data_IF_926158853084
#
_entry.id   IF_926158853084
#
_cell.length_a   1.000
_cell.length_b   1.000
_cell.length_c   1.000
_cell.angle_alpha   90.00
_cell.angle_beta   90.00
_cell.angle_gamma   90.00
#
_symmetry.space_group_name_H-M   'P 1'
#
loop_
_entity.id
_entity.type
_entity.pdbx_description
1 polymer ?
#
# COMPACT_ATOMS: atom_id res chain seq x y z
N UNK A 1 -12.68 -4.17 -22.82
CA UNK A 1 -11.25 -4.53 -21.72
C UNK A 1 -10.86 -3.42 -21.35
N UNK A 2 -10.60 -3.46 -19.66
CA UNK A 2 -9.81 -2.28 -19.03
C UNK A 2 -8.34 -2.94 -18.71
N UNK A 3 -7.49 -1.76 -19.29
CA UNK A 3 -5.98 -1.90 -19.61
C UNK A 3 -5.92 -1.51 -17.79
N UNK A 4 -4.68 -2.12 -16.84
CA UNK A 4 -4.68 -1.53 -15.95
C UNK A 4 -4.39 0.46 -15.85
N UNK A 5 -4.76 0.91 -14.49
CA UNK A 5 -4.55 2.37 -15.12
C UNK A 5 -3.13 3.08 -14.22
N UNK A 6 -2.33 3.45 -15.19
CA UNK A 6 -0.78 3.87 -15.00
C UNK A 6 -0.55 5.23 -14.04
N UNK A 7 -0.23 4.77 -13.01
CA UNK A 7 -0.01 6.09 -11.72
C UNK A 7 0.19 7.00 -12.54
N UNK A 8 1.50 7.20 -13.80
CA UNK A 8 1.18 9.01 -14.47
C UNK A 8 -0.33 9.64 -14.79
N UNK A 9 -1.34 8.28 -15.26
CA UNK A 9 -2.44 8.75 -15.56
C UNK A 9 -3.07 9.52 -14.33
N UNK A 10 -2.78 9.25 -13.07
CA UNK A 10 -3.79 9.50 -11.79
C UNK A 10 -2.86 11.28 -11.44
N UNK A 11 -3.20 11.86 -11.97
CA UNK A 11 -2.26 13.37 -11.48
C UNK A 11 -3.36 14.46 -10.45
N UNK A 12 -2.51 14.58 -9.57
CA UNK A 12 -3.35 15.64 -8.46
C UNK A 12 -2.45 16.82 -8.40
N UNK A 13 -1.72 16.90 -9.73
CA UNK A 13 -1.26 18.52 -10.04
C UNK A 13 -0.73 19.14 -9.16
N UNK A 14 -1.17 20.27 -8.34
CA UNK A 14 -1.14 21.43 -7.50
C UNK A 14 -0.65 20.09 -6.19
N UNK A 15 -1.79 19.29 -6.29
CA UNK A 15 -1.25 18.63 -4.89
C UNK A 15 0.24 18.03 -4.35
N UNK A 16 0.53 17.35 -5.63
CA UNK A 16 1.98 17.09 -5.66
C UNK A 16 3.30 17.93 -5.06
N UNK A 17 3.19 18.98 -5.52
CA UNK A 17 4.06 20.31 -5.34
C UNK A 17 3.99 20.87 -3.74
N UNK A 18 2.89 20.88 -2.88
CA UNK A 18 2.01 20.86 -2.22
C UNK A 18 2.76 20.24 -1.17
N UNK A 19 2.50 18.59 -1.54
CA UNK A 19 3.19 17.96 -0.72
C UNK A 19 4.68 17.59 -0.74
N UNK A 20 5.33 17.70 -2.32
CA UNK A 20 6.75 18.11 -1.93
C UNK A 20 7.53 18.88 -1.11
N UNK A 21 6.68 20.05 -1.10
CA UNK A 21 7.70 21.28 -0.57
C UNK A 21 7.21 20.72 1.23
N UNK A 22 5.79 20.53 1.61
CA UNK A 22 6.24 19.62 3.02
C UNK A 22 7.30 18.85 3.13
N UNK A 23 7.41 17.97 2.37
CA UNK A 23 8.32 16.84 2.56
C UNK A 23 9.76 17.49 3.09
N UNK A 24 9.97 18.42 1.66
CA UNK A 24 11.36 19.41 1.99
C UNK A 24 11.34 19.99 3.48
N UNK A 25 10.19 20.52 4.41
CA UNK A 25 10.41 21.24 5.19
C UNK A 25 10.27 20.04 6.29
N UNK A 26 10.56 19.11 6.11
CA UNK A 26 9.95 17.88 7.26
C UNK A 26 8.64 18.02 8.31
N UNK A 27 7.45 18.55 7.29
CA UNK A 27 6.49 19.07 8.06
C UNK A 27 5.83 17.55 8.25
N UNK A 28 6.01 16.32 7.45
CA UNK A 28 5.46 15.00 7.78
C UNK A 28 5.79 14.35 8.43
N UNK A 29 7.20 14.16 8.60
CA UNK A 29 8.08 14.13 9.47
C UNK A 29 8.00 14.37 11.63
N UNK A 30 7.75 15.91 11.23
CA UNK A 30 6.99 16.51 12.33
C UNK A 30 5.86 15.88 12.74
N UNK A 31 4.70 16.01 11.77
CA UNK A 31 3.64 15.51 12.00
C UNK A 31 3.44 14.07 12.09
N UNK A 32 4.15 13.17 12.10
CA UNK A 32 4.14 11.62 12.20
C UNK A 32 4.80 11.16 13.69
N UNK A 33 5.95 12.47 14.31
CA UNK A 33 6.30 12.12 15.52
C UNK A 33 5.03 12.90 16.57
N UNK A 34 4.31 13.96 16.12
CA UNK A 34 3.97 14.19 17.03
C UNK A 34 2.27 13.87 17.25
N UNK A 35 1.99 13.33 16.14
CA UNK A 35 0.46 11.86 16.04
C UNK A 35 0.85 10.69 17.27
N UNK A 36 2.15 10.95 17.11
CA UNK A 36 2.60 9.06 17.37
C UNK A 36 2.90 9.44 18.69
N UNK A 37 3.11 10.55 19.53
CA UNK A 37 2.84 10.65 21.07
C UNK A 37 2.06 11.26 21.23
N UNK A 38 0.65 11.30 20.56
CA UNK A 38 -0.71 12.12 21.42
C UNK A 38 -1.14 10.64 21.00
N UNK A 39 -0.82 9.57 19.81
CA UNK A 39 -1.58 8.39 20.11
C UNK A 39 -1.51 7.19 21.66
N UNK A 40 -2.76 6.95 22.28
CA UNK A 40 -2.81 6.25 23.82
C UNK A 40 -2.05 4.71 23.34
N UNK A 41 -1.98 4.63 21.65
CA UNK A 41 -2.00 2.33 21.72
C UNK A 41 -0.99 2.23 20.08
N UNK A 42 -0.31 2.93 20.08
CA UNK A 42 0.52 2.75 18.77
C UNK A 42 1.59 1.64 19.47
N UNK A 43 2.16 0.57 18.43
CA UNK A 43 2.65 -0.65 18.85
C UNK A 43 3.88 -0.79 17.72
N UNK A 44 5.27 -0.79 17.47
CA UNK A 44 5.34 -1.45 16.46
C UNK A 44 5.07 -2.82 16.34
N UNK A 45 5.57 -3.20 14.78
CA UNK A 45 5.35 -4.70 14.13
C UNK A 45 5.70 -5.54 15.28
N UNK A 46 5.23 -6.73 15.61
CA UNK A 46 5.49 -8.27 16.22
C UNK A 46 6.09 -8.61 14.88
N UNK A 47 7.10 -9.48 16.04
CA UNK A 47 8.35 -10.42 14.98
C UNK A 47 7.96 -10.78 14.61
N UNK A 48 6.37 -11.91 14.51
CA UNK A 48 5.52 -12.90 13.82
C UNK A 48 4.85 -11.94 12.48
N UNK A 49 4.75 -10.38 12.69
CA UNK A 49 4.54 -9.54 11.37
C UNK A 49 5.28 -9.39 10.50
N UNK A 50 6.58 -9.02 10.91
CA UNK A 50 7.68 -9.12 10.71
C UNK A 50 8.47 -10.11 9.54
N UNK A 51 8.30 -11.42 10.51
CA UNK A 51 8.46 -12.46 9.49
C UNK A 51 7.67 -13.13 8.21
N UNK A 52 6.81 -12.58 8.69
CA UNK A 52 5.69 -12.45 7.06
C UNK A 52 5.55 -11.69 6.17
N UNK A 53 5.85 -10.28 6.39
CA UNK A 53 6.48 -9.39 5.31
C UNK A 53 7.57 -9.25 4.89
N UNK A 54 8.78 -9.56 5.47
CA UNK A 54 9.71 -9.64 5.17
C UNK A 54 10.32 -10.75 3.82
N UNK A 55 9.56 -12.01 3.44
CA UNK A 55 9.68 -12.49 2.23
C UNK A 55 8.98 -11.77 1.06
N UNK A 56 8.14 -11.17 1.19
CA UNK A 56 7.75 -9.82 0.51
C UNK A 56 8.44 -8.63 0.20
N UNK A 57 8.68 -7.90 1.19
CA UNK A 57 8.93 -6.88 0.99
C UNK A 57 10.65 -6.51 1.30
N UNK A 58 11.41 -7.91 1.85
CA UNK A 58 13.20 -7.42 1.61
C UNK A 58 13.13 -6.45 2.57
N UNK A 59 14.59 -6.22 2.30
CA UNK A 59 14.85 -4.71 3.20
C UNK A 59 14.51 -3.47 2.01
N UNK A 60 13.39 -3.77 1.46
CA UNK A 60 13.05 -2.17 1.24
C UNK A 60 12.17 -1.01 1.84
N UNK A 61 11.76 -2.03 2.97
CA UNK A 61 10.85 -1.00 3.79
C UNK A 61 12.02 -1.40 5.34
N UNK A 62 11.63 -0.45 5.99
CA UNK A 62 12.14 -0.22 7.54
C UNK A 62 11.44 -0.26 8.85
N UNK A 63 11.53 -1.88 8.51
CA UNK A 63 10.43 -2.42 10.06
C UNK A 63 10.42 -2.07 11.08
N UNK A 64 11.54 -1.41 11.62
CA UNK A 64 11.63 -0.79 12.77
C UNK A 64 11.22 0.86 13.06
N UNK A 65 10.76 1.15 11.89
CA UNK A 65 9.63 2.42 11.82
C UNK A 65 8.79 2.18 11.64
N UNK A 66 8.10 1.31 11.36
CA UNK A 66 6.50 0.76 11.15
C UNK A 66 6.18 0.61 12.16
N UNK A 67 4.85 1.33 12.07
CA UNK A 67 3.73 1.49 13.95
C UNK A 67 2.76 1.12 13.12
N UNK A 68 2.07 0.54 13.99
CA UNK A 68 0.59 0.05 13.96
C UNK A 68 -0.43 0.88 15.11
N UNK A 69 -1.04 2.01 14.65
CA UNK A 69 -1.92 2.56 15.35
C UNK A 69 -4.20 1.90 15.63
N UNK A 70 -4.33 0.53 16.53
CA UNK A 70 -5.43 -0.12 16.39
C UNK A 70 -6.37 0.69 16.93
N UNK A 71 -6.36 1.72 17.61
CA UNK A 71 -7.36 2.76 18.09
C UNK A 71 -7.23 4.11 17.74
N UNK A 72 -7.31 4.41 16.06
CA UNK A 72 -6.56 5.39 15.17
C UNK A 72 -8.03 6.59 16.13
N UNK A 73 -7.38 7.90 16.57
CA UNK A 73 -8.65 9.08 16.44
C UNK A 73 -8.81 9.77 15.28
N UNK A 74 -7.89 10.00 14.96
CA UNK A 74 -8.22 10.62 12.95
C UNK A 74 -8.49 9.70 11.66
N UNK A 75 -9.84 10.20 11.12
CA UNK A 75 -10.52 9.65 9.95
C UNK A 75 -11.32 8.87 10.51
N UNK A 76 -12.73 8.51 9.43
CA UNK A 76 -13.77 8.71 9.59
C UNK A 76 -14.14 7.03 10.42
N UNK A 77 -14.25 7.06 11.25
CA UNK A 77 -14.58 5.77 12.81
C UNK A 77 -16.22 4.77 12.17
N UNK A 78 -16.74 5.69 11.34
CA UNK A 78 -17.98 5.14 10.97
C UNK A 78 -17.83 4.31 9.85
N UNK A 79 -16.74 4.07 8.98
CA UNK A 79 -16.63 3.01 7.98
C UNK A 79 -15.54 2.31 8.14
N UNK A 80 -14.68 1.98 9.19
CA UNK A 80 -13.39 1.17 9.69
C UNK A 80 -11.93 0.83 8.51
N UNK A 81 -12.17 2.83 7.80
CA UNK A 81 -10.72 2.61 6.98
C UNK A 81 -9.82 2.48 7.27
N UNK A 82 -8.74 1.36 7.26
CA UNK A 82 -7.23 1.81 7.60
C UNK A 82 -6.86 2.73 6.33
N UNK A 83 -5.77 3.52 7.12
CA UNK A 83 -5.27 3.96 6.61
C UNK A 83 -3.20 4.58 7.18
N UNK A 84 -2.46 4.39 5.93
CA UNK A 84 -1.21 4.95 6.05
C UNK A 84 -0.77 6.17 6.09
N UNK A 85 -0.28 6.90 7.35
CA UNK A 85 0.17 7.64 7.27
C UNK A 85 1.69 7.32 7.33
N UNK A 86 2.28 7.46 6.15
CA UNK A 86 4.03 7.62 6.10
C UNK A 86 4.67 6.50 7.08
N UNK A 87 4.93 5.97 7.80
CA UNK A 87 5.65 4.08 8.84
C UNK A 87 4.62 4.53 9.73
N UNK A 88 2.93 5.13 9.89
CA UNK A 88 2.09 4.55 11.01
C UNK A 88 0.69 4.03 9.99
N UNK A 89 0.86 2.95 10.47
CA UNK A 89 -0.79 1.98 9.88
C UNK A 89 -1.79 2.59 10.81
N UNK A 90 -2.86 3.09 10.36
CA UNK A 90 -4.17 3.52 11.39
C UNK A 90 -4.86 2.57 11.26
N UNK A 91 -5.87 2.24 11.81
CA UNK A 91 -7.34 1.30 12.32
C UNK A 91 -7.67 1.56 13.19
N UNK A 92 -8.95 0.83 13.20
CA UNK A 92 -10.01 0.58 14.51
C UNK A 92 -10.94 -0.47 14.94
N UNK A 93 -8.94 -1.70 14.93
CA UNK A 93 -9.08 -2.59 15.94
C UNK A 93 -8.29 -3.86 15.16
N UNK A 94 -7.60 -4.44 15.38
CA UNK A 94 -6.96 -5.62 14.68
C UNK A 94 -7.05 -5.10 13.00
N UNK A 95 -5.58 -5.74 12.65
CA UNK A 95 -5.26 -5.40 11.25
C UNK A 95 -5.17 -6.99 10.60
N UNK A 96 -6.06 -7.39 9.64
CA UNK A 96 -5.74 -8.51 9.02
C UNK A 96 -5.02 -8.78 8.28
N UNK A 97 -3.96 -9.69 8.30
CA UNK A 97 -2.76 -10.20 7.54
C UNK A 97 -3.21 -9.94 6.22
N UNK A 98 -3.76 -10.01 4.90
CA UNK A 98 -3.87 -9.55 3.90
C UNK A 98 -3.91 -8.00 3.94
N UNK A 99 -4.66 -7.37 4.83
CA UNK A 99 -4.62 -6.03 4.60
C UNK A 99 -3.55 -5.53 5.00
N UNK A 100 -3.10 -5.78 6.11
CA UNK A 100 -1.46 -5.08 7.06
C UNK A 100 -0.53 -5.18 5.30
N UNK A 101 -0.41 -6.62 4.39
CA UNK A 101 0.28 -6.78 3.65
C UNK A 101 -0.03 -5.07 2.30
N UNK A 102 -1.08 -5.39 2.59
CA UNK A 102 -2.04 -3.95 1.35
C UNK A 102 -1.24 -2.22 2.41
N UNK A 103 -1.45 -2.43 3.09
CA UNK A 103 -1.10 -1.35 3.74
C UNK A 103 0.21 -1.23 3.90
N UNK A 104 1.29 -1.70 4.18
CA UNK A 104 2.80 -2.04 4.07
C UNK A 104 3.26 -1.77 2.88
N UNK A 105 2.59 -2.26 1.44
CA UNK A 105 2.56 -1.24 -0.21
C UNK A 105 2.73 0.04 0.17
N UNK A 106 1.66 0.55 0.57
CA UNK A 106 1.77 2.71 1.11
C UNK A 106 3.04 3.05 1.59
N UNK A 107 3.35 2.03 2.98
CA UNK A 107 4.35 1.94 3.76
C UNK A 107 5.96 1.99 2.64
N UNK A 108 5.97 1.01 1.62
CA UNK A 108 6.54 1.02 0.84
C UNK A 108 6.50 1.91 -0.72
N UNK A 109 5.59 2.48 -0.50
CA UNK A 109 5.44 3.79 -1.38
C UNK A 109 6.26 5.02 -0.81
N UNK A 110 5.61 5.21 0.18
CA UNK A 110 6.22 6.21 0.70
C UNK A 110 7.60 6.54 0.71
N UNK A 111 8.16 5.67 1.30
CA UNK A 111 9.92 5.15 1.80
C UNK A 111 10.72 5.43 -0.13
N UNK A 112 9.53 4.88 -0.87
CA UNK A 112 10.22 4.71 -2.47
C UNK A 112 10.06 5.96 -3.60
N UNK A 113 9.22 6.64 -2.72
CA UNK A 113 8.39 7.72 -3.88
C UNK A 113 8.05 9.19 -2.90
N UNK A 114 8.38 9.31 -1.63
CA UNK A 114 8.41 10.17 -0.97
C UNK A 114 6.63 10.24 -0.76
N UNK A 115 6.08 11.51 0.11
CA UNK A 115 4.50 11.67 0.41
C UNK A 115 3.83 11.68 -0.72
N UNK A 116 4.16 11.96 -1.87
CA UNK A 116 3.31 12.58 -3.09
C UNK A 116 2.78 10.60 -3.82
N UNK A 117 2.74 9.87 -2.92
CA UNK A 117 2.27 8.96 -3.19
C UNK A 117 0.70 8.85 -2.55
N UNK A 118 0.47 9.64 -1.26
CA UNK A 118 -0.45 9.82 -0.75
C UNK A 118 -1.58 10.65 -1.62
N UNK A 119 -1.51 11.83 -2.19
CA UNK A 119 -2.37 11.97 -2.99
C UNK A 119 -2.60 11.82 -4.18
N UNK A 120 -1.81 10.82 -4.81
CA UNK A 120 -2.16 9.83 -5.78
C UNK A 120 -2.95 8.86 -5.59
N UNK A 121 -2.82 7.65 -4.22
CA UNK A 121 -3.64 6.94 -3.73
C UNK A 121 -5.17 7.08 -3.84
N UNK A 122 -5.17 8.17 -2.93
CA UNK A 122 -6.25 8.81 -2.60
C UNK A 122 -7.11 8.94 -4.24
N UNK A 123 -6.64 9.62 -5.17
CA UNK A 123 -7.08 10.55 -6.16
C UNK A 123 -7.76 9.31 -7.11
N UNK A 124 -6.69 8.25 -6.64
CA UNK A 124 -6.90 6.68 -7.34
C UNK A 124 -8.36 5.63 -6.85
N UNK A 125 -8.40 6.00 -5.60
CA UNK A 125 -9.56 5.27 -5.06
C UNK A 125 -11.12 6.10 -5.61
N UNK A 126 -10.63 7.43 -6.32
CA UNK A 126 -11.94 8.11 -6.65
C UNK A 126 -11.94 7.81 -8.17
N UNK A 127 -11.13 6.92 -9.04
CA UNK A 127 -11.16 7.05 -10.32
C UNK A 127 -11.76 5.41 -10.36
N UNK A 128 -12.60 5.57 -11.77
CA UNK A 128 -13.21 4.09 -12.01
C UNK A 128 -12.45 2.62 -11.60
N UNK A 129 -11.11 2.77 -11.81
CA UNK A 129 -10.59 1.23 -11.61
C UNK A 129 -10.10 1.24 -9.85
N UNK A 130 -9.81 2.15 -9.28
CA UNK A 130 -9.86 1.89 -8.23
C UNK A 130 -8.57 1.50 -7.70
N UNK A 131 -9.04 0.10 -6.92
CA UNK A 131 -8.33 -1.23 -6.86
C UNK A 131 -8.48 -2.24 -7.87
N UNK A 132 -9.03 -2.25 -8.50
CA UNK A 132 -9.42 -3.25 -9.40
C UNK A 132 -8.39 -3.41 -10.53
N UNK A 133 -7.06 -3.58 -10.45
CA UNK A 133 -6.25 -3.84 -11.45
C UNK A 133 -6.44 -4.75 -12.91
N UNK A 134 -7.61 -4.81 -13.31
CA UNK A 134 -7.99 -5.53 -14.43
C UNK A 134 -7.99 -6.73 -14.79
N UNK A 135 -7.39 -7.87 -13.38
CA UNK A 135 -7.77 -9.27 -13.42
C UNK A 135 -6.46 -9.69 -14.27
N UNK A 136 -6.57 -10.89 -14.75
CA UNK A 136 -5.54 -11.78 -15.35
C UNK A 136 -5.28 -10.79 -16.46
N UNK A 137 -5.74 -10.30 -17.29
CA UNK A 137 -6.03 -9.42 -18.35
C UNK A 137 -5.22 -7.74 -18.24
N UNK A 138 -5.34 -7.27 -17.30
CA UNK A 138 -4.47 -6.80 -16.59
C UNK A 138 -2.81 -6.90 -16.22
N UNK A 139 -2.97 -8.38 -15.59
CA UNK A 139 -1.55 -8.73 -15.58
C UNK A 139 -0.77 -9.32 -16.70
N UNK A 140 -1.32 -9.55 -17.72
CA UNK A 140 -0.65 -9.77 -19.18
C UNK A 140 -0.70 -8.67 -19.95
N UNK A 141 -1.61 -7.20 -19.96
CA UNK A 141 -1.12 -5.62 -20.50
C UNK A 141 -0.07 -5.17 -19.70
N UNK A 142 0.60 -5.33 -18.72
CA UNK A 142 1.47 -4.63 -18.32
C UNK A 142 2.65 -5.25 -17.88
N UNK A 143 4.02 -4.36 -17.81
CA UNK A 143 4.98 -4.91 -18.13
C UNK A 143 6.13 -4.53 -16.90
N UNK A 144 5.60 -3.44 -15.68
CA UNK A 144 6.07 -3.10 -14.60
C UNK A 144 5.17 -3.06 -13.54
N UNK A 145 5.39 -2.97 -12.15
CA UNK A 145 4.69 -2.58 -10.96
C UNK A 145 4.30 -0.84 -11.61
N UNK A 146 4.69 0.00 -12.21
CA UNK A 146 4.80 1.30 -12.40
C UNK A 146 3.53 1.16 -13.24
N UNK A 147 3.31 0.48 -14.14
CA UNK A 147 2.11 0.82 -15.50
C UNK A 147 1.07 0.26 -14.52
N UNK A 148 0.96 0.31 -12.93
CA UNK A 148 -0.48 0.08 -12.12
C UNK A 148 -0.49 1.43 -10.89
N UNK A 149 -1.58 1.93 -11.11
CA UNK A 149 -1.67 3.09 -9.82
C UNK A 149 -1.05 2.32 -8.80
N UNK A 150 -1.12 3.51 -7.62
CA UNK A 150 -0.89 3.17 -6.20
C UNK A 150 -1.75 2.30 -5.26
N UNK A 151 -2.76 2.06 -5.78
CA UNK A 151 -4.12 1.23 -4.89
C UNK A 151 -3.82 0.04 -5.67
N UNK A 152 -3.76 -0.35 -6.72
CA UNK A 152 -3.87 -0.92 -8.16
C UNK A 152 -3.01 -2.25 -7.48
N UNK A 153 -1.33 -1.36 -7.36
CA UNK A 153 -0.28 -2.26 -6.92
C UNK A 153 -0.65 -2.53 -5.57
N UNK A 154 -1.14 -1.64 -4.67
CA UNK A 154 -1.31 -2.28 -3.13
C UNK A 154 -2.08 -3.57 -3.23
N UNK A 155 -3.21 -3.75 -4.30
CA UNK A 155 -4.26 -4.62 -4.24
C UNK A 155 -3.44 -5.88 -5.06
N UNK A 156 -2.65 -5.41 -6.14
CA UNK A 156 -2.09 -7.06 -6.61
C UNK A 156 -1.13 -7.53 -5.70
N UNK A 157 -0.29 -6.93 -4.83
CA UNK A 157 0.34 -7.14 -3.76
C UNK A 157 -0.52 -8.44 -2.55
N UNK A 158 -1.58 -7.46 -2.22
CA UNK A 158 -2.11 -8.23 -0.77
C UNK A 158 -2.70 -9.63 -2.00
N UNK A 159 -3.26 -9.44 -3.38
CA UNK A 159 -4.23 -10.84 -4.02
C UNK A 159 -2.41 -11.95 -4.37
N UNK A 160 -1.38 -11.35 -4.44
CA UNK A 160 -0.63 -12.20 -4.14
C UNK A 160 -0.12 -13.10 -2.96
N UNK A 161 -0.47 -12.18 -1.96
CA UNK A 161 -0.43 -13.02 -0.85
C UNK A 161 -1.53 -14.02 -0.47
N UNK A 162 -3.06 -13.66 -0.48
CA UNK A 162 -3.96 -14.36 -0.59
C UNK A 162 -3.72 -15.21 -1.13
N UNK A 163 -3.24 -15.31 -2.59
CA UNK A 163 -2.44 -16.70 -3.39
C UNK A 163 -2.09 -18.01 -2.51
N UNK A 164 -0.90 -17.38 -1.98
CA UNK A 164 0.07 -18.04 -1.57
C UNK A 164 -0.42 -18.79 -0.17
N UNK A 165 -1.08 -18.03 0.19
CA UNK A 165 -2.36 -18.30 1.89
C UNK A 165 -3.30 -19.21 1.33
N UNK A 166 -3.60 -19.63 0.03
CA UNK A 166 -4.95 -20.21 -0.18
C UNK A 166 -6.37 -19.45 -0.16
N UNK A 167 -6.21 -17.98 0.34
CA UNK A 167 -7.29 -17.57 0.65
C UNK A 167 -7.79 -17.28 -1.09
N UNK A 168 -9.25 -16.63 -0.45
CA UNK A 168 -10.00 -15.60 -2.14
C UNK A 168 -9.63 -14.59 -2.32
N UNK A 169 -9.65 -14.65 -3.59
CA UNK A 169 -8.57 -13.40 -4.36
C UNK A 169 -9.73 -12.47 -4.68
N UNK A 170 -9.40 -11.01 -4.41
CA UNK A 170 -9.88 -10.09 -4.99
C UNK A 170 -10.58 -9.21 -6.47
N UNK A 171 -9.35 -9.53 -7.11
CA UNK A 171 -9.41 -8.82 -8.26
C UNK A 171 -9.29 -9.96 -9.32
N UNK A 172 -8.86 -11.06 -9.24
CA UNK A 172 -8.74 -12.50 -10.24
C UNK A 172 -9.55 -12.91 -10.02
N UNK A 173 -10.09 -13.84 -11.08
CA UNK A 173 -11.09 -14.86 -11.21
C UNK A 173 -10.75 -16.46 -10.53
N UNK A 174 -9.44 -16.28 -10.86
CA UNK A 174 -9.11 -17.99 -10.52
C UNK A 174 -7.73 -17.96 -10.32
N UNK A 175 -6.96 -18.59 -9.40
CA UNK A 175 -5.24 -18.79 -9.13
C UNK A 175 -4.92 -19.95 -10.53
N UNK A 176 -5.02 -19.71 -11.29
CA UNK A 176 -4.39 -20.08 -12.46
C UNK A 176 -2.92 -20.76 -12.53
N UNK A 177 -2.04 -21.66 -12.88
CA UNK A 177 -0.62 -20.88 -13.15
C UNK A 177 0.35 -19.71 -13.47
N UNK A 178 -0.84 -19.24 -14.98
CA UNK A 178 -0.44 -18.05 -15.17
C UNK A 178 -0.58 -16.96 -14.88
N UNK A 179 -1.54 -16.49 -13.42
CA UNK A 179 -1.70 -15.86 -12.89
C UNK A 179 -0.44 -15.52 -11.38
N UNK A 180 -0.42 -17.17 -11.21
CA UNK A 180 1.08 -17.45 -10.18
C UNK A 180 1.87 -16.63 -10.26
N UNK A 181 2.35 -17.01 -11.73
CA UNK A 181 3.56 -16.85 -12.15
C UNK A 181 3.59 -15.17 -12.58
N UNK A 182 2.63 -14.78 -13.31
CA UNK A 182 2.61 -12.68 -13.43
C UNK A 182 2.64 -12.13 -12.10
N UNK A 183 1.86 -12.68 -11.01
CA UNK A 183 1.87 -11.96 -9.69
C UNK A 183 3.56 -11.86 -9.07
N UNK A 184 3.83 -12.99 -9.12
CA UNK A 184 5.09 -13.32 -8.50
C UNK A 184 6.61 -12.58 -9.27
N UNK A 185 6.32 -12.43 -10.70
CA UNK A 185 6.90 -11.36 -11.72
C UNK A 185 6.89 -9.98 -10.99
N UNK A 186 5.76 -9.68 -10.38
CA UNK A 186 5.50 -7.99 -9.86
C UNK A 186 6.13 -7.80 -8.62
N UNK A 187 5.82 -8.65 -7.56
CA UNK A 187 5.98 -8.71 -6.43
C UNK A 187 7.56 -8.69 -6.33
N UNK A 188 8.63 -9.52 -7.43
CA UNK A 188 9.66 -9.72 -7.04
C UNK A 188 10.43 -8.27 -6.69
N UNK A 189 9.62 -7.07 -7.54
CA UNK A 189 10.71 -6.00 -7.16
C UNK A 189 10.15 -5.02 -6.13
N UNK A 190 9.57 -5.50 -5.40
CA UNK A 190 9.39 -4.74 -4.22
C UNK A 190 10.59 -4.73 -3.41
N UNK A 191 11.35 -6.48 -3.30
CA UNK A 191 13.09 -6.40 -2.32
C UNK A 191 14.36 -5.57 -3.07
N UNK A 192 13.64 -5.31 -3.99
CA UNK A 192 15.06 -4.82 -4.47
C UNK A 192 15.10 -3.09 -4.55
N UNK A 193 14.80 -2.46 -3.52
CA UNK A 193 14.91 -1.01 -3.31
C UNK A 193 16.37 -0.24 -4.32
#
# INVERSE_FOLDING_TARGET
>A
MLRPLPRSAVRTACLDRVFQLCDLLFLFDSYERVSNLLSSCIRPLSESEVNLLYPIFGDSVPYHRIRLDERARIGPRRYGLIYVSFHTINSWGPIPLPILVHEVVHVWQYVNRGAIYIPRALAAQRSRMGYDYGGLEGLRGAYSLDDFNYEQMAALVEDAYRLEQGLPLRYLAAPTPEARRLLRGFTRKLKSG
#
